data_IF_342293373674
#
_entry.id   IF_342293373674
#
_cell.length_a   1.000
_cell.length_b   1.000
_cell.length_c   1.000
_cell.angle_alpha   90.00
_cell.angle_beta   90.00
_cell.angle_gamma   90.00
#
_symmetry.space_group_name_H-M   'P 1'
#
loop_
_entity.id
_entity.type
_entity.pdbx_description
1 polymer ?
#
# COMPACT_ATOMS: atom_id res chain seq x y z
N UNK A 1 13.48 10.05 -9.33
CA UNK A 1 12.92 9.92 -8.07
C UNK A 1 12.22 8.59 -7.98
N UNK A 2 11.68 8.20 -7.24
CA UNK A 2 10.70 6.57 -7.08
C UNK A 2 10.03 7.49 -6.20
N UNK A 3 8.69 7.70 -6.88
CA UNK A 3 7.72 8.29 -5.89
C UNK A 3 7.34 7.36 -4.20
N UNK A 4 6.92 8.00 -3.64
CA UNK A 4 6.79 7.13 -2.01
C UNK A 4 5.32 7.72 -1.84
N UNK A 5 4.33 6.46 -1.41
CA UNK A 5 3.19 6.52 -1.02
C UNK A 5 3.16 5.95 0.88
N UNK A 6 2.60 6.81 1.97
CA UNK A 6 2.24 6.34 2.98
C UNK A 6 0.80 5.59 2.72
N UNK A 7 1.15 4.41 3.73
CA UNK A 7 -0.77 3.44 3.45
C UNK A 7 -0.41 3.84 5.32
N UNK A 8 -1.70 4.68 6.04
CA UNK A 8 -1.94 3.89 7.44
C UNK A 8 -3.05 2.55 7.53
N UNK A 9 -2.96 2.09 8.33
CA UNK A 9 -3.56 0.72 8.40
C UNK A 9 -4.96 0.92 9.88
N UNK A 10 -5.38 -0.72 10.06
CA UNK A 10 -6.22 -0.12 11.06
C UNK A 10 -5.68 -0.39 12.32
N UNK A 11 -4.61 -0.96 12.53
CA UNK A 11 -3.83 -0.55 13.56
C UNK A 11 -3.31 0.73 14.37
N UNK A 12 -3.53 1.51 12.92
CA UNK A 12 -2.54 3.03 13.70
C UNK A 12 -1.19 2.94 12.92
N UNK A 13 -0.26 1.73 12.91
CA UNK A 13 0.84 1.15 11.78
C UNK A 13 0.56 2.41 10.55
N UNK A 14 1.80 2.59 10.04
CA UNK A 14 1.74 3.58 8.69
C UNK A 14 3.13 2.97 7.90
N UNK A 15 3.01 2.84 6.79
CA UNK A 15 4.31 2.14 5.97
C UNK A 15 4.75 2.96 4.40
N UNK A 16 5.62 3.30 3.86
CA UNK A 16 6.01 3.73 3.13
C UNK A 16 6.25 3.13 1.96
N UNK A 17 5.68 3.02 0.27
CA UNK A 17 5.13 2.30 -0.64
C UNK A 17 6.36 2.74 -1.30
N UNK A 18 6.70 2.20 -2.18
CA UNK A 18 7.68 2.58 -3.82
C UNK A 18 6.01 2.67 -4.73
N UNK A 19 6.04 3.76 -4.90
CA UNK A 19 4.77 3.90 -6.11
C UNK A 19 3.84 4.98 -6.20
N UNK A 20 3.59 5.83 -7.04
CA UNK A 20 2.51 6.66 -6.56
C UNK A 20 1.08 6.38 -6.59
N UNK A 21 1.11 7.40 -5.42
CA UNK A 21 -0.74 6.72 -4.52
C UNK A 21 -1.59 6.51 -5.80
N UNK A 22 -1.78 6.52 -6.90
CA UNK A 22 -2.74 5.93 -8.31
C UNK A 22 -2.31 4.67 -8.33
N UNK A 23 -0.93 4.21 -8.49
CA UNK A 23 -0.70 2.95 -8.74
C UNK A 23 -1.16 1.87 -7.76
N UNK A 24 -0.58 2.63 -5.88
CA UNK A 24 -0.48 1.86 -4.58
C UNK A 24 -2.05 1.90 -4.53
N UNK A 25 -2.97 2.19 -4.94
CA UNK A 25 -4.62 2.75 -5.03
C UNK A 25 -5.10 1.43 -5.98
N UNK A 26 -4.50 1.54 -7.01
CA UNK A 26 -4.83 0.09 -8.13
C UNK A 26 -4.48 -1.50 -7.61
N UNK A 27 -3.94 -1.04 -6.78
CA UNK A 27 -3.17 -3.00 -6.64
C UNK A 27 -4.02 -2.96 -5.31
N UNK A 28 -4.05 -1.98 -4.45
CA UNK A 28 -5.66 -1.94 -2.80
C UNK A 28 -6.77 -3.05 -3.67
N UNK A 29 -7.54 -2.04 -4.45
CA UNK A 29 -8.31 -2.45 -4.78
C UNK A 29 -8.60 -3.27 -5.97
N UNK A 30 -7.51 -3.75 -6.79
CA UNK A 30 -7.83 -5.18 -7.34
C UNK A 30 -7.48 -6.32 -6.43
N UNK A 31 -6.91 -6.33 -5.37
CA UNK A 31 -6.55 -7.50 -4.25
C UNK A 31 -8.18 -7.28 -3.31
N UNK A 32 -8.91 -6.27 -3.02
CA UNK A 32 -9.98 -5.95 -2.84
C UNK A 32 -11.06 -6.56 -3.21
N UNK A 33 -11.41 -6.89 -4.82
CA UNK A 33 -12.55 -7.09 -5.40
C UNK A 33 -11.92 -8.68 -6.29
N UNK A 34 -10.95 -9.02 -5.68
CA UNK A 34 -10.34 -10.15 -6.07
C UNK A 34 -10.73 -11.41 -5.26
N UNK A 35 -10.43 -12.62 -5.06
CA UNK A 35 -11.06 -13.73 -4.58
C UNK A 35 -10.56 -13.55 -3.34
N UNK A 36 -11.66 -14.64 -2.56
CA UNK A 36 -11.77 -14.68 -0.86
C UNK A 36 -10.21 -14.82 -0.26
N UNK A 37 -9.17 -14.01 0.61
CA UNK A 37 -7.84 -13.89 1.07
C UNK A 37 -7.12 -13.38 -0.19
N UNK A 38 -7.07 -12.50 -0.87
CA UNK A 38 -6.17 -11.92 -1.90
C UNK A 38 -5.88 -10.78 -1.42
N UNK A 39 -4.37 -10.62 -1.04
CA UNK A 39 -3.75 -10.12 -0.35
C UNK A 39 -3.05 -8.66 -1.89
N UNK A 40 -2.53 -7.40 -1.09
CA UNK A 40 -2.05 -6.78 -1.45
C UNK A 40 -0.72 -6.87 -1.39
N UNK A 41 -0.02 -7.20 -2.68
CA UNK A 41 1.53 -7.26 -2.48
C UNK A 41 2.17 -5.68 -3.21
N UNK A 42 2.71 -5.26 -2.09
CA UNK A 42 3.21 -3.82 -1.93
C UNK A 42 5.33 -3.87 -1.87
N UNK A 43 5.82 -2.93 -2.47
CA UNK A 43 7.26 -2.96 -1.67
C UNK A 43 7.13 -2.01 -0.70
N UNK A 44 8.30 -2.26 0.42
CA UNK A 44 8.79 -1.26 1.55
C UNK A 44 9.86 -0.18 0.95
N UNK A 45 9.48 1.14 1.04
CA UNK A 45 10.14 2.27 0.29
C UNK A 45 11.68 2.38 0.73
N UNK A 46 11.75 2.08 2.22
CA UNK A 46 12.98 2.45 3.06
C UNK A 46 13.95 0.76 2.92
N UNK A 47 13.41 -0.15 2.89
CA UNK A 47 14.31 -1.47 2.89
C UNK A 47 14.05 -2.48 1.63
N UNK A 48 13.27 -2.28 1.32
CA UNK A 48 13.06 -2.79 -0.36
C UNK A 48 12.47 -4.10 -0.26
N UNK A 49 11.85 -4.48 1.04
CA UNK A 49 10.96 -5.70 1.26
C UNK A 49 9.66 -5.66 1.06
N UNK A 50 8.87 -7.10 0.42
CA UNK A 50 7.42 -7.43 0.12
C UNK A 50 6.72 -7.01 1.61
N UNK A 51 5.92 -6.28 1.44
CA UNK A 51 5.06 -5.93 2.23
C UNK A 51 3.46 -6.33 1.65
N UNK A 52 3.17 -7.19 2.10
CA UNK A 52 2.06 -8.14 2.33
C UNK A 52 0.63 -7.44 3.07
N UNK A 53 -0.61 -6.32 2.63
CA UNK A 53 -1.53 -5.65 3.22
C UNK A 53 -2.80 -6.73 3.00
N UNK A 54 -3.46 -6.75 4.06
CA UNK A 54 -4.96 -6.93 3.82
C UNK A 54 -5.78 -5.84 3.26
N UNK A 55 -6.14 -5.59 2.34
CA UNK A 55 -7.02 -4.33 1.92
C UNK A 55 -8.10 -3.77 2.55
N UNK A 56 -8.63 -4.86 3.38
CA UNK A 56 -10.13 -4.37 4.27
C UNK A 56 -9.34 -3.37 5.42
N UNK A 57 -7.82 -4.09 5.64
CA UNK A 57 -7.68 -2.82 6.83
C UNK A 57 -6.41 -2.03 6.40
N UNK A 58 -6.65 -1.15 4.95
CA UNK A 58 -5.88 -0.24 4.80
C UNK A 58 -7.05 1.31 5.25
N UNK A 59 -6.44 2.08 5.72
CA UNK A 59 -7.81 3.13 6.02
C UNK A 59 -7.37 4.27 5.19
N UNK A 60 -5.91 4.90 4.99
CA UNK A 60 -5.73 6.18 4.19
C UNK A 60 -4.46 5.66 3.35
N UNK A 61 -4.17 6.70 1.99
CA UNK A 61 -3.16 6.46 1.52
C UNK A 61 -3.03 7.85 0.85
N UNK A 62 -1.79 8.39 1.26
CA UNK A 62 -0.99 9.72 1.09
C UNK A 62 0.30 9.69 0.18
N UNK A 63 0.12 10.58 -0.71
CA UNK A 63 2.30 11.04 -1.67
C UNK A 63 2.82 11.56 -0.01
N UNK A 64 4.08 10.81 -0.52
CA UNK A 64 5.02 11.18 0.33
C UNK A 64 6.24 12.03 -0.18
N UNK A 65 6.45 13.59 -0.34
CA UNK A 65 7.26 14.11 -0.92
C UNK A 65 6.48 14.69 -2.08
N UNK A 66 6.83 16.28 -2.66
CA UNK A 66 6.39 16.34 -3.80
C UNK A 66 7.83 17.20 -4.65
#
# INVERSE_FOLDING_TARGET
>A
MTSITEIAVITGERHRIEGDPKDVEQIILDAARGSIMQFAWLVEAETGEDLVVNPDYVVTLRAVGS
#
